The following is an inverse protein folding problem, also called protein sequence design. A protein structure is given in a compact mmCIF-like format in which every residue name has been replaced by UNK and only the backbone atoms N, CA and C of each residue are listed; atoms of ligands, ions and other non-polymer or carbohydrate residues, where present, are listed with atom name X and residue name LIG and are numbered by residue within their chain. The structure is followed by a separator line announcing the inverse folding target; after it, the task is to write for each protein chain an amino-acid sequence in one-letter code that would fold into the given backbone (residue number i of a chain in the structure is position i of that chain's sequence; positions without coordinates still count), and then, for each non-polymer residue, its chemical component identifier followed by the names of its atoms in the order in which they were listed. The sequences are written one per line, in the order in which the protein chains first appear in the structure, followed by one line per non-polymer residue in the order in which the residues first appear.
data_IF_412798732908
#
_entry.id   IF_412798732908
#
_cell.length_a   1.000
_cell.length_b   1.000
_cell.length_c   1.000
_cell.angle_alpha   90.00
_cell.angle_beta   90.00
_cell.angle_gamma   90.00
#
_symmetry.space_group_name_H-M   'P 1'
#
loop_
_entity.id
_entity.type
_entity.pdbx_description
1 polymer ?
#
# COMPACT_ATOMS: atom_id res chain seq x y z
N UNK A 1 10.18 2.54 25.46
CA UNK A 1 9.60 3.51 24.63
C UNK A 1 10.08 2.70 23.16
N UNK A 2 9.29 2.09 22.44
CA UNK A 2 9.57 1.54 21.27
C UNK A 2 9.53 2.79 19.89
N UNK A 3 10.59 3.62 19.65
CA UNK A 3 10.21 4.71 18.80
C UNK A 3 9.88 4.18 17.50
N UNK A 4 8.76 3.89 16.86
CA UNK A 4 8.24 4.03 15.61
C UNK A 4 8.82 4.63 14.78
N UNK A 5 9.38 3.85 13.69
CA UNK A 5 9.98 4.91 12.56
C UNK A 5 9.69 5.46 11.91
N UNK A 6 8.53 5.91 12.10
CA UNK A 6 7.46 7.14 11.03
C UNK A 6 8.05 8.20 11.60
N UNK A 7 8.45 8.73 13.13
CA UNK A 7 9.08 9.85 13.27
C UNK A 7 10.28 10.33 12.30
N UNK A 8 10.82 9.29 11.95
CA UNK A 8 12.14 9.99 11.40
C UNK A 8 12.30 9.51 9.63
N UNK A 9 10.52 9.35 9.35
CA UNK A 9 9.58 9.44 7.91
C UNK A 9 9.26 10.42 7.02
N UNK A 10 8.60 11.04 8.45
CA UNK A 10 8.16 12.43 8.52
C UNK A 10 8.50 13.56 7.55
N UNK A 11 10.10 13.47 7.58
CA UNK A 11 10.46 15.01 7.29
C UNK A 11 11.25 14.02 6.00
N UNK A 12 11.27 13.13 5.55
CA UNK A 12 11.87 12.62 3.88
C UNK A 12 11.30 12.77 2.68
N UNK A 13 11.60 14.00 1.45
CA UNK A 13 10.97 13.39 0.60
C UNK A 13 11.05 12.55 -0.72
N UNK A 14 11.82 11.75 0.27
CA UNK A 14 11.80 10.65 -0.30
C UNK A 14 10.99 8.98 0.06
N UNK A 15 10.15 9.23 1.15
CA UNK A 15 8.84 8.48 1.45
C UNK A 15 7.75 9.71 1.73
N UNK A 16 6.63 8.71 0.93
CA UNK A 16 5.24 9.36 1.16
C UNK A 16 4.26 8.45 2.40
N UNK A 17 3.95 9.05 3.35
CA UNK A 17 2.91 8.47 4.40
C UNK A 17 1.66 8.47 3.96
N UNK A 18 0.97 8.34 2.48
CA UNK A 18 -0.14 8.23 2.30
C UNK A 18 -1.17 6.63 1.87
N UNK A 19 -2.25 6.82 2.13
CA UNK A 19 -3.35 5.65 1.76
C UNK A 19 -3.04 4.55 -0.01
N UNK A 20 -2.19 5.28 -0.51
CA UNK A 20 -1.93 4.75 -1.96
C UNK A 20 -0.92 3.74 -2.39
N UNK A 21 -0.50 3.19 -1.79
CA UNK A 21 0.63 1.70 -1.23
C UNK A 21 0.22 0.92 -0.40
N UNK A 22 0.25 -0.45 -1.31
CA UNK A 22 0.19 -1.88 -0.30
C UNK A 22 1.27 -2.69 -0.63
N UNK A 23 1.55 -3.88 0.20
CA UNK A 23 2.44 -5.01 0.21
C UNK A 23 2.12 -6.25 -0.60
N UNK A 24 2.33 -6.74 -1.31
CA UNK A 24 2.20 -7.75 -2.21
C UNK A 24 2.85 -8.92 -1.66
N UNK A 25 2.40 -10.02 -1.41
CA UNK A 25 2.69 -11.58 -0.86
C UNK A 25 1.98 -12.47 -1.53
N UNK A 26 3.01 -13.45 -2.10
CA UNK A 26 2.99 -14.76 -2.78
C UNK A 26 3.71 -15.81 -1.83
N UNK A 27 3.20 -16.84 -1.25
CA UNK A 27 3.35 -17.82 -0.71
C UNK A 27 4.03 -17.80 0.98
N UNK A 28 3.74 -16.67 1.54
CA UNK A 28 4.35 -15.55 2.61
C UNK A 28 5.69 -14.57 1.96
N UNK A 29 5.98 -14.78 1.27
CA UNK A 29 7.01 -14.18 0.36
C UNK A 29 6.83 -12.80 -0.01
N UNK A 30 7.32 -11.57 0.20
CA UNK A 30 7.10 -10.35 -0.38
C UNK A 30 7.38 -10.28 -1.29
N UNK A 31 6.93 -10.03 -2.52
CA UNK A 31 6.98 -9.99 -4.31
C UNK A 31 7.08 -8.57 -4.51
N UNK A 32 6.55 -7.49 -3.76
CA UNK A 32 6.34 -5.96 -3.93
C UNK A 32 5.62 -5.03 -3.48
N UNK A 33 4.79 -4.17 -4.46
CA UNK A 33 4.14 -3.81 -3.77
C UNK A 33 2.98 -2.62 -4.78
N UNK A 34 1.95 -2.61 -4.53
CA UNK A 34 1.27 -1.88 -5.82
C UNK A 34 0.83 -0.45 -4.80
N UNK A 35 1.17 0.27 -6.04
CA UNK A 35 0.55 1.97 -5.85
C UNK A 35 -0.36 2.34 -6.37
N UNK A 36 -1.25 3.17 -6.01
CA UNK A 36 -1.85 3.83 -6.93
C UNK A 36 -2.31 5.25 -6.38
N UNK A 37 -1.91 6.38 -7.38
CA UNK A 37 -2.13 8.05 -6.64
C UNK A 37 -2.67 8.91 -7.78
N UNK A 38 -3.57 9.11 -7.23
CA UNK A 38 -4.64 10.71 -8.01
C UNK A 38 -5.84 11.11 -8.32
N UNK A 39 -6.06 10.65 -6.87
CA UNK A 39 -7.22 10.72 -6.26
C UNK A 39 -7.21 10.99 -4.74
N UNK A 40 -8.39 11.19 -4.09
CA UNK A 40 -7.77 11.27 -2.56
C UNK A 40 -7.57 9.93 -1.66
N UNK A 41 -6.43 9.90 -0.69
CA UNK A 41 -5.76 9.09 -0.11
C UNK A 41 -6.76 7.92 0.38
N UNK A 42 -8.22 8.19 0.63
CA UNK A 42 -9.13 7.01 0.71
C UNK A 42 -9.64 6.56 -0.24
N UNK A 43 -9.58 7.16 -1.26
CA UNK A 43 -9.80 6.66 -2.67
C UNK A 43 -9.02 5.36 -3.47
N UNK A 44 -7.81 5.83 -3.54
CA UNK A 44 -6.84 5.55 -3.99
C UNK A 44 -6.61 4.00 -3.19
N UNK A 45 -6.82 4.13 -2.32
CA UNK A 45 -6.88 2.76 -1.14
C UNK A 45 -7.66 2.16 -1.71
N UNK A 46 -9.30 2.76 -2.36
CA UNK A 46 -10.46 1.81 -2.44
C UNK A 46 -9.77 1.32 -3.53
N UNK A 47 -9.98 2.27 -4.12
CA UNK A 47 -8.85 1.28 -5.94
C UNK A 47 -7.93 -0.15 -5.59
N UNK A 48 -7.11 0.26 -4.93
CA UNK A 48 -6.38 -1.52 -4.66
C UNK A 48 -6.78 -2.34 -4.56
N UNK A 49 -7.76 -2.50 -3.18
CA UNK A 49 -8.61 -2.94 -2.55
C UNK A 49 -9.65 -3.73 -3.69
N UNK A 50 -10.49 -2.85 -4.81
CA UNK A 50 -11.49 -3.49 -5.46
C UNK A 50 -10.57 -4.29 -6.78
N UNK A 51 -8.91 -4.07 -6.91
CA UNK A 51 -8.25 -4.94 -7.74
C UNK A 51 -8.05 -6.66 -7.33
N UNK A 52 -7.42 -6.05 -5.93
CA UNK A 52 -6.95 -7.14 -5.42
C UNK A 52 -8.27 -8.42 -4.89
N UNK A 53 -9.25 -7.66 -4.83
CA UNK A 53 -10.46 -8.61 -4.47
C UNK A 53 -10.88 -9.30 -5.91
N UNK A 54 -11.18 -8.13 -7.32
CA UNK A 54 -11.07 -9.05 -8.25
C UNK A 54 -10.38 -9.89 -8.97
N UNK A 55 -8.65 -9.88 -8.30
CA UNK A 55 -7.63 -11.00 -8.88
C UNK A 55 -7.61 -12.42 -8.57
N UNK A 56 -8.53 -11.64 -6.90
CA UNK A 56 -8.82 -13.45 -5.91
C UNK A 56 -9.75 -13.83 -6.25
N UNK A 57 -11.54 -13.07 -6.63
CA UNK A 57 -12.04 -14.12 -7.16
C UNK A 57 -11.62 -14.37 -8.72
N UNK A 58 -11.09 -14.15 -9.49
CA UNK A 58 -10.60 -14.91 -10.62
C UNK A 58 -9.87 -16.10 -10.60
N UNK A 59 -9.27 -16.00 -9.72
CA UNK A 59 -8.40 -17.31 -9.02
C UNK A 59 -8.66 -18.13 -8.24
N UNK A 60 -9.81 -18.04 -8.44
CA UNK A 60 -10.64 -19.12 -7.50
C UNK A 60 -11.81 -19.59 -8.60
#
# INVERSE_FOLDING_TARGET
MQSHLYDYMIDDEIYGICGGSFPLYENDEFVGTITFTGLRPQEDHGVIIQVLEKVFQERN
#
